data_IF_061788304962
#
_entry.id   IF_061788304962
#
_cell.length_a   1.000
_cell.length_b   1.000
_cell.length_c   1.000
_cell.angle_alpha   90.00
_cell.angle_beta   90.00
_cell.angle_gamma   90.00
#
_symmetry.space_group_name_H-M   'P 1'
#
loop_
_entity.id
_entity.type
_entity.pdbx_description
1 polymer ?
#
# COMPACT_ATOMS: atom_id res chain seq x y z
N UNK A 1 -11.10 21.49 -3.96
CA UNK A 1 -11.07 20.32 -3.36
C UNK A 1 -10.21 19.68 -2.66
N UNK A 2 -10.11 18.98 -1.78
CA UNK A 2 -9.23 18.62 -0.61
C UNK A 2 -8.12 17.88 -1.31
N UNK A 3 -8.41 17.07 -2.26
CA UNK A 3 -7.55 16.43 -2.71
C UNK A 3 -6.57 16.63 -3.50
N UNK A 4 -7.09 17.12 -4.15
CA UNK A 4 -6.29 18.11 -5.50
C UNK A 4 -5.49 18.93 -4.96
N UNK A 5 -6.13 20.03 -3.36
CA UNK A 5 -5.11 20.76 -2.75
C UNK A 5 -4.16 20.25 -2.11
N UNK A 6 -4.20 18.68 -1.26
CA UNK A 6 -3.37 18.09 -0.78
C UNK A 6 -2.53 17.22 -1.70
N UNK A 7 -2.44 17.36 -2.82
CA UNK A 7 -1.94 15.96 -3.49
C UNK A 7 -0.32 16.10 -3.23
N UNK A 8 0.39 14.84 -3.15
CA UNK A 8 1.20 14.30 -2.71
C UNK A 8 1.61 14.77 -1.03
N UNK A 9 0.74 15.33 0.09
CA UNK A 9 1.10 15.66 0.97
C UNK A 9 0.04 14.84 1.68
N UNK A 10 -0.81 13.97 1.56
CA UNK A 10 -1.52 12.75 2.12
C UNK A 10 -1.02 11.59 1.75
N UNK A 11 -1.30 10.41 2.36
CA UNK A 11 -0.57 9.17 2.32
C UNK A 11 -2.17 8.48 2.61
N UNK A 12 -1.79 7.12 2.37
CA UNK A 12 -2.91 6.07 2.52
C UNK A 12 -1.88 4.42 2.44
N UNK A 13 -2.45 3.74 3.28
CA UNK A 13 -1.94 2.05 3.18
C UNK A 13 -2.67 1.47 2.52
N UNK A 14 -2.63 0.51 1.06
CA UNK A 14 -3.68 -0.08 0.96
C UNK A 14 -2.96 -1.80 0.83
N UNK A 15 -3.91 -2.85 1.71
CA UNK A 15 -3.20 -4.20 1.58
C UNK A 15 -3.05 -5.53 0.58
N UNK A 16 -2.13 -4.58 -0.47
CA UNK A 16 -1.86 -5.43 -1.19
C UNK A 16 -0.39 -4.48 -2.18
N UNK A 17 -0.10 -5.17 -3.05
CA UNK A 17 0.86 -5.25 -3.85
C UNK A 17 0.75 -4.22 -5.04
N UNK A 18 0.67 -3.08 -4.93
CA UNK A 18 0.01 -2.04 -6.29
C UNK A 18 0.75 -2.30 -7.33
N UNK A 19 0.28 -2.74 -8.85
CA UNK A 19 -1.11 -2.30 -9.29
C UNK A 19 -2.26 -3.24 -8.60
N UNK A 20 -1.77 -4.48 -8.02
CA UNK A 20 -2.61 -5.79 -8.34
C UNK A 20 -3.79 -5.42 -6.71
N UNK A 21 -4.80 -5.85 -7.10
CA UNK A 21 -5.77 -6.02 -6.39
C UNK A 21 -6.33 -4.31 -5.81
N UNK A 22 -6.02 -3.56 -6.67
CA UNK A 22 -6.55 -2.31 -6.12
C UNK A 22 -7.44 -1.71 -6.55
N UNK A 23 -7.80 -0.38 -6.62
CA UNK A 23 -8.84 0.87 -6.99
C UNK A 23 -10.08 0.49 -6.84
N UNK A 24 -11.46 0.93 -7.27
CA UNK A 24 -12.18 1.24 -6.65
C UNK A 24 -12.78 -0.62 -6.62
N UNK A 25 -13.66 -0.52 -5.23
CA UNK A 25 -14.34 -1.45 -4.75
C UNK A 25 -13.01 -2.60 -3.75
N UNK A 26 -11.77 -2.18 -4.45
CA UNK A 26 -10.87 -3.29 -3.54
C UNK A 26 -10.67 -2.46 -2.30
N UNK A 27 -11.15 -2.61 -1.13
CA UNK A 27 -10.81 -2.36 0.44
C UNK A 27 -11.46 -3.66 1.29
N UNK A 28 -11.12 -3.66 2.78
CA UNK A 28 -11.06 -4.40 3.49
C UNK A 28 -10.76 -5.59 3.27
N UNK A 29 -11.25 -6.31 3.61
CA UNK A 29 -11.51 -7.71 3.29
C UNK A 29 -11.19 -8.26 2.20
N UNK A 30 -11.91 -7.10 1.13
CA UNK A 30 -12.16 -7.65 -0.54
C UNK A 30 -10.92 -8.35 -1.04
N UNK A 31 -10.10 -7.11 -0.68
CA UNK A 31 -8.53 -7.20 -1.53
C UNK A 31 -8.21 -9.00 -0.98
N UNK A 32 -8.57 -9.21 -0.16
CA UNK A 32 -7.83 -10.70 0.63
C UNK A 32 -8.76 -12.26 -0.07
N UNK A 33 -10.02 -11.54 0.14
CA UNK A 33 -10.42 -12.47 -0.80
C UNK A 33 -10.54 -12.69 -2.10
N UNK A 34 -10.19 -11.59 -2.95
CA UNK A 34 -9.93 -11.51 -4.35
C UNK A 34 -8.24 -12.34 -4.35
N UNK A 35 -7.25 -12.20 -3.83
CA UNK A 35 -6.06 -12.20 -4.13
C UNK A 35 -5.99 -13.98 -3.63
N UNK A 36 -6.97 -14.63 -2.86
CA UNK A 36 -6.98 -15.75 -2.94
C UNK A 36 -8.10 -16.95 -3.73
N UNK A 37 -9.00 -16.00 -4.43
CA UNK A 37 -10.04 -16.45 -5.15
C UNK A 37 -8.86 -16.80 -6.40
N UNK A 38 -7.78 -15.36 -6.67
CA UNK A 38 -6.87 -15.82 -7.61
C UNK A 38 -6.17 -16.53 -7.56
N UNK A 39 -5.71 -17.12 -6.63
CA UNK A 39 -4.17 -18.15 -6.43
C UNK A 39 -2.96 -17.76 -6.15
N UNK A 40 -3.31 -16.08 -5.89
CA UNK A 40 -1.72 -15.56 -6.01
C UNK A 40 -1.03 -16.40 -5.00
N UNK A 41 0.30 -16.25 -4.90
CA UNK A 41 1.37 -16.84 -4.06
C UNK A 41 2.04 -16.09 -2.86
N UNK A 42 1.74 -14.44 -3.33
CA UNK A 42 2.94 -13.81 -2.68
C UNK A 42 1.84 -11.91 -2.73
N UNK A 43 1.74 -11.28 -1.55
CA UNK A 43 0.43 -10.60 -1.23
C UNK A 43 1.38 -9.64 -0.88
N UNK A 44 0.79 -8.00 -0.20
CA UNK A 44 1.52 -7.57 0.53
C UNK A 44 0.85 -6.24 0.91
N UNK A 45 1.62 -5.05 1.32
CA UNK A 45 0.94 -3.83 1.45
C UNK A 45 1.86 -2.38 0.64
N UNK A 46 1.20 -1.42 0.73
CA UNK A 46 1.97 -0.47 -0.22
C UNK A 46 1.11 0.78 0.26
N UNK A 47 1.87 1.67 0.57
CA UNK A 47 2.09 3.22 1.25
C UNK A 47 2.41 3.84 -0.24
N UNK A 48 0.86 4.97 -0.12
CA UNK A 48 1.13 5.71 -1.31
C UNK A 48 0.20 7.07 -1.07
N UNK A 49 1.07 8.09 -1.40
CA UNK A 49 0.76 9.33 -1.90
C UNK A 49 -0.84 9.31 -2.31
N UNK A 50 -1.90 10.24 -1.57
CA UNK A 50 -3.34 9.86 -2.50
C UNK A 50 -3.03 11.39 -3.55
N UNK A 51 -3.65 11.32 -5.07
CA UNK A 51 -3.47 11.92 -5.72
C UNK A 51 -5.39 11.98 -6.32
N UNK A 52 -6.09 12.30 -7.18
CA UNK A 52 -7.51 12.13 -7.68
C UNK A 52 -7.92 11.14 -7.97
N UNK A 53 -7.64 9.75 -8.11
CA UNK A 53 -7.32 8.40 -8.80
C UNK A 53 -7.73 7.62 -7.27
N UNK A 54 -8.11 6.63 -7.76
CA UNK A 54 -8.41 5.27 -6.23
C UNK A 54 -6.94 4.90 -6.68
N UNK A 55 -5.95 4.73 -5.32
CA UNK A 55 -4.84 3.98 -5.44
C UNK A 55 -3.98 3.95 -6.31
N UNK A 56 -4.12 5.40 -6.81
CA UNK A 56 -3.07 5.78 -8.31
C UNK A 56 -1.95 6.78 -7.52
N UNK A 57 -1.81 7.04 -6.99
CA UNK A 57 -0.71 8.05 -6.45
C UNK A 57 0.68 7.35 -6.56
N UNK A 58 1.63 7.90 -6.29
CA UNK A 58 2.79 7.60 -6.11
C UNK A 58 3.32 6.83 -5.07
N UNK A 59 3.79 5.72 -5.61
CA UNK A 59 3.99 4.42 -4.50
C UNK A 59 5.61 4.93 -3.84
N UNK A 60 5.61 5.02 -2.13
CA UNK A 60 7.00 5.38 -1.24
C UNK A 60 7.16 3.71 -0.84
N UNK A 61 6.58 3.06 -0.22
CA UNK A 61 6.97 1.68 0.01
C UNK A 61 6.43 0.79 0.12
N UNK A 62 6.39 -0.54 -0.23
CA UNK A 62 5.83 -2.34 -0.56
C UNK A 62 6.48 -2.77 0.28
N UNK A 63 5.32 -3.64 1.11
CA UNK A 63 6.30 -5.77 1.52
C UNK A 63 5.38 -6.41 1.01
N UNK A 64 6.36 -7.23 0.78
CA UNK A 64 5.46 -8.31 0.19
C UNK A 64 5.93 -9.56 1.61
N UNK A 65 4.28 -10.33 1.03
CA UNK A 65 4.09 -11.55 2.63
C UNK A 65 3.61 -12.92 1.65
N UNK A 66 4.27 -13.97 2.07
CA UNK A 66 3.90 -15.12 1.20
C UNK A 66 2.09 -15.48 1.38
N UNK A 67 1.39 -15.75 0.59
CA UNK A 67 0.13 -16.55 1.26
C UNK A 67 0.49 -18.13 1.72
N UNK A 68 0.51 -18.53 2.63
CA UNK A 68 0.10 -19.99 3.08
C UNK A 68 -1.45 -20.48 2.71
N UNK A 69 -1.11 -21.89 2.65
CA UNK A 69 -1.49 -22.64 1.95
C UNK A 69 -2.83 -23.12 3.15
N UNK A 70 -3.94 -22.67 2.74
CA UNK A 70 -5.54 -23.24 3.64
C UNK A 70 -5.61 -21.57 4.52
N UNK A 71 -4.80 -20.75 3.92
CA UNK A 71 -5.24 -19.34 4.45
C UNK A 71 -6.36 -19.02 4.34
N UNK A 72 -7.67 -18.35 5.11
CA UNK A 72 -8.29 -17.76 5.17
C UNK A 72 -8.40 -16.35 5.17
N UNK A 73 -9.42 -15.67 4.00
CA UNK A 73 -9.21 -13.61 4.10
C UNK A 73 -8.67 -13.05 5.70
N UNK A 74 -9.55 -13.59 6.44
CA UNK A 74 -9.24 -12.92 8.04
C UNK A 74 -7.62 -13.55 8.56
N UNK A 75 -7.30 -14.86 7.94
CA UNK A 75 -6.07 -15.04 8.71
C UNK A 75 -5.14 -14.63 7.21
N UNK A 76 -5.31 -13.94 6.24
CA UNK A 76 -4.49 -13.36 5.69
C UNK A 76 -4.52 -11.94 5.88
N UNK A 77 -5.41 -11.35 5.98
CA UNK A 77 -5.69 -10.01 6.08
C UNK A 77 -4.67 -9.52 7.59
N UNK A 78 -4.71 -10.75 8.83
CA UNK A 78 -3.96 -10.10 9.41
C UNK A 78 -2.62 -10.59 9.65
N UNK A 79 -1.85 -11.48 9.02
CA UNK A 79 -0.50 -11.54 8.45
C UNK A 79 0.14 -10.24 7.81
N UNK A 80 -0.85 -9.82 6.61
CA UNK A 80 -0.48 -8.23 6.03
C UNK A 80 -0.49 -7.13 6.89
N UNK A 81 -1.05 -7.34 7.94
CA UNK A 81 -1.41 -5.99 9.24
C UNK A 81 -0.24 -6.36 9.66
N UNK A 82 0.38 -7.45 10.29
CA UNK A 82 0.99 -7.34 10.98
C UNK A 82 2.40 -7.75 10.46
N UNK A 83 3.04 -7.92 9.13
CA UNK A 83 4.26 -8.57 8.78
C UNK A 83 4.69 -7.21 7.51
N UNK A 84 3.22 -6.36 7.07
CA UNK A 84 3.63 -5.31 6.06
C UNK A 84 3.22 -4.14 7.08
N UNK A 85 2.12 -4.24 6.81
CA UNK A 85 0.99 -2.44 7.28
C UNK A 85 1.43 -2.08 8.01
N UNK A 86 1.63 -2.41 9.69
CA UNK A 86 2.13 -1.73 10.98
C UNK A 86 4.06 -1.82 10.95
N UNK A 87 4.68 -2.31 9.34
CA UNK A 87 5.98 -1.92 9.70
C UNK A 87 6.28 -0.50 8.67
N UNK A 88 5.44 -0.98 7.52
CA UNK A 88 5.90 0.06 6.39
C UNK A 88 5.40 1.74 6.46
N UNK A 89 4.21 1.64 7.11
CA UNK A 89 3.32 2.62 7.64
C UNK A 89 4.03 3.88 8.32
N UNK A 90 4.62 3.19 9.91
CA UNK A 90 5.42 4.30 10.32
C UNK A 90 6.34 4.55 9.66
N UNK A 91 7.10 3.30 8.87
CA UNK A 91 8.67 4.03 8.11
C UNK A 91 8.33 4.81 7.07
N UNK A 92 7.48 5.03 6.65
CA UNK A 92 6.90 6.05 5.09
C UNK A 92 6.67 7.33 5.82
N UNK A 93 5.90 7.42 7.41
CA UNK A 93 5.77 8.53 7.71
C UNK A 93 7.11 8.76 8.56
N UNK A 94 7.68 7.99 8.70
CA UNK A 94 9.40 8.72 9.17
C UNK A 94 10.13 9.56 8.26
N UNK A 95 10.48 8.92 7.13
CA UNK A 95 11.17 8.99 5.90
C UNK A 95 10.37 10.07 5.35
N UNK A 96 8.89 10.88 5.31
CA UNK A 96 8.55 12.12 4.95
C UNK A 96 8.60 13.10 5.98
N UNK A 97 8.40 12.61 7.31
CA UNK A 97 8.81 13.90 8.51
C UNK A 97 9.94 14.06 8.29
N UNK A 98 11.01 13.47 7.76
CA UNK A 98 12.32 13.99 7.48
C UNK A 98 13.25 14.56 6.62
N UNK A 99 11.94 14.93 5.49
CA UNK A 99 12.64 15.41 4.03
C UNK A 99 13.06 14.84 3.53
N UNK A 100 12.81 13.08 3.39
CA UNK A 100 13.69 12.05 2.43
C UNK A 100 13.01 11.68 1.42
N UNK A 101 11.66 11.87 1.07
CA UNK A 101 10.75 11.24 0.06
C UNK A 101 10.88 12.68 -0.89
N UNK A 102 10.62 12.78 -2.22
CA UNK A 102 10.40 13.14 -2.97
C UNK A 102 9.16 12.82 -3.90
N UNK A 103 8.68 13.64 -5.04
CA UNK A 103 7.95 13.17 -5.83
C UNK A 103 8.68 13.58 -7.18
N UNK A 104 8.64 13.08 -8.38
CA UNK A 104 9.38 13.56 -10.07
C UNK A 104 7.81 12.57 -11.17
N UNK A 105 7.50 12.90 -11.33
CA UNK A 105 6.85 12.60 -12.73
C UNK A 105 5.95 11.48 -12.01
N UNK A 106 5.29 11.77 -11.12
CA UNK A 106 4.51 10.55 -10.78
C UNK A 106 5.28 9.69 -10.07
N UNK A 107 6.80 9.38 -9.51
CA UNK A 107 7.35 8.70 -8.99
C UNK A 107 7.84 9.15 -8.02
N UNK A 108 7.78 8.39 -6.50
CA UNK A 108 8.31 8.88 -5.18
C UNK A 108 9.67 7.99 -5.18
N UNK A 109 10.66 8.97 -4.68
CA UNK A 109 12.17 8.76 -4.53
C UNK A 109 12.60 8.58 -3.40
N UNK A 110 12.89 8.05 -2.80
CA UNK A 110 13.63 8.15 -1.35
C UNK A 110 15.05 8.68 -1.08
N UNK A 111 15.62 9.57 -0.77
CA UNK A 111 16.48 9.85 -0.71
C UNK A 111 17.57 9.14 0.20
N UNK A 112 18.59 8.20 -0.48
CA UNK A 112 19.51 7.59 0.53
C UNK A 112 20.44 8.27 1.87
N UNK A 113 20.88 7.78 2.70
CA UNK A 113 21.51 8.36 3.81
C UNK A 113 22.99 8.09 4.18
#
# INVERSE_FOLDING_TARGET
EMIAAYRNRMINIHPSLIPAFCGKGYYGLKVHEAALARGVKVVGATVHFVDEGTDTGPIILQKAVEVEQGDTPEILQRRVMEQAEWKILPQAIHLIANGKVHVENGHAFIENI
#
